data_IF_095768104806
#
_entry.id   IF_095768104806
#
_cell.length_a   1.000
_cell.length_b   1.000
_cell.length_c   1.000
_cell.angle_alpha   90.00
_cell.angle_beta   90.00
_cell.angle_gamma   90.00
#
_symmetry.space_group_name_H-M   'P 1'
#
loop_
_entity.id
_entity.type
_entity.pdbx_description
1 polymer ?
#
# COMPACT_ATOMS: atom_id res chain seq x y z
N UNK A 1 -7.86 2.62 -29.25
CA UNK A 1 -8.82 4.09 -29.52
C UNK A 1 -7.41 4.83 -30.22
N UNK A 2 -7.66 5.68 -31.33
CA UNK A 2 -6.65 6.39 -32.03
C UNK A 2 -6.26 7.47 -31.07
N UNK A 3 -4.84 7.69 -30.98
CA UNK A 3 -4.36 9.27 -30.55
C UNK A 3 -4.72 10.38 -30.77
N UNK A 4 -5.54 11.04 -29.67
CA UNK A 4 -6.01 12.41 -30.76
C UNK A 4 -5.06 13.78 -30.45
N UNK A 5 -5.58 14.65 -30.55
CA UNK A 5 -4.62 15.47 -31.18
C UNK A 5 -3.70 16.17 -30.27
N UNK A 6 -3.97 16.02 -28.65
CA UNK A 6 -3.49 16.89 -27.31
C UNK A 6 -2.43 15.18 -27.37
N UNK A 7 -2.10 13.90 -27.63
CA UNK A 7 -1.83 13.25 -27.05
C UNK A 7 -0.48 13.21 -28.12
N UNK A 8 -1.00 13.25 -29.85
CA UNK A 8 -0.24 13.69 -30.31
C UNK A 8 1.22 15.18 -29.91
N UNK A 9 0.85 16.00 -29.62
CA UNK A 9 1.39 17.18 -28.89
C UNK A 9 2.62 16.46 -27.87
N UNK A 10 1.65 15.94 -26.53
CA UNK A 10 2.54 14.88 -26.00
C UNK A 10 3.88 14.30 -26.60
N UNK A 11 3.30 13.36 -27.50
CA UNK A 11 4.60 12.65 -27.89
C UNK A 11 5.32 13.28 -28.68
N UNK A 12 5.29 14.54 -29.41
CA UNK A 12 6.19 15.33 -30.37
C UNK A 12 6.99 16.01 -28.97
N UNK A 13 6.85 16.38 -27.98
CA UNK A 13 7.11 17.12 -27.09
C UNK A 13 8.16 16.50 -26.35
N UNK A 14 7.97 14.61 -25.97
CA UNK A 14 8.92 13.85 -25.46
C UNK A 14 10.03 13.67 -26.68
N UNK A 15 9.35 13.27 -27.52
CA UNK A 15 10.11 12.98 -28.64
C UNK A 15 12.13 14.25 -28.64
N UNK A 16 11.27 15.48 -28.68
CA UNK A 16 12.61 16.50 -28.17
C UNK A 16 13.30 16.20 -27.56
N UNK A 17 13.42 15.73 -26.15
CA UNK A 17 13.87 15.66 -25.33
C UNK A 17 14.62 14.60 -25.01
N UNK A 18 14.64 13.36 -25.92
CA UNK A 18 14.49 11.94 -25.77
C UNK A 18 15.54 11.89 -27.11
N UNK A 19 16.76 11.05 -26.18
CA UNK A 19 18.21 10.72 -27.55
C UNK A 19 18.45 9.29 -27.52
N UNK A 20 19.03 8.82 -28.68
CA UNK A 20 18.75 7.40 -28.90
C UNK A 20 17.91 6.63 -29.24
N UNK A 21 17.98 5.68 -29.00
CA UNK A 21 16.84 4.03 -29.24
C UNK A 21 16.74 3.72 -28.07
N UNK A 22 15.05 4.01 -27.71
CA UNK A 22 14.15 3.61 -26.78
C UNK A 22 13.49 1.89 -27.21
N UNK A 23 14.02 0.79 -26.59
CA UNK A 23 13.68 -0.28 -26.48
C UNK A 23 11.88 0.30 -25.89
N UNK A 24 10.84 -0.61 -26.46
CA UNK A 24 9.65 -1.20 -26.10
C UNK A 24 9.55 -2.61 -26.54
N UNK A 25 8.85 -3.25 -25.79
CA UNK A 25 8.77 -5.02 -25.91
C UNK A 25 6.79 -5.13 -26.27
N UNK A 26 5.76 -5.53 -27.23
CA UNK A 26 5.08 -5.56 -27.17
C UNK A 26 4.75 -7.25 -26.92
N UNK A 27 4.13 -8.05 -26.15
CA UNK A 27 4.14 -9.23 -26.24
C UNK A 27 2.43 -9.38 -26.52
N UNK A 28 1.99 -10.79 -27.57
CA UNK A 28 1.05 -10.65 -28.29
C UNK A 28 0.81 -11.85 -27.66
N UNK A 29 -1.22 -12.39 -27.49
CA UNK A 29 -1.35 -13.27 -27.46
C UNK A 29 -2.64 -13.74 -27.96
N UNK A 30 -3.59 -14.70 -27.69
CA UNK A 30 -4.24 -15.15 -28.06
C UNK A 30 -5.84 -14.36 -27.62
N UNK A 31 -5.71 -13.30 -27.10
CA UNK A 31 -7.12 -12.32 -26.71
C UNK A 31 -6.99 -11.24 -28.06
N UNK A 32 -8.67 -11.15 -27.83
CA UNK A 32 -8.29 -10.36 -28.45
C UNK A 32 -8.41 -8.84 -28.31
N UNK A 33 -8.27 -8.32 -26.92
CA UNK A 33 -7.42 -7.03 -26.81
C UNK A 33 -5.94 -6.77 -27.29
N UNK A 34 -5.02 -8.13 -28.44
CA UNK A 34 -3.77 -8.03 -28.60
C UNK A 34 -3.72 -7.15 -29.65
N UNK A 35 -5.30 -7.00 -30.63
CA UNK A 35 -5.43 -5.90 -31.64
C UNK A 35 -4.90 -4.34 -31.97
N UNK A 36 -6.08 -4.69 -30.30
CA UNK A 36 -6.21 -2.83 -30.03
C UNK A 36 -4.64 -2.48 -29.10
N UNK A 37 -3.87 -3.14 -28.60
CA UNK A 37 -2.49 -2.27 -28.55
C UNK A 37 -1.11 -2.92 -29.94
N UNK A 38 -1.69 -3.51 -30.49
CA UNK A 38 -1.36 -3.60 -31.80
C UNK A 38 -1.26 -2.07 -32.99
N UNK A 39 -2.45 -1.64 -32.48
CA UNK A 39 -2.87 -0.32 -33.31
C UNK A 39 -2.36 0.77 -32.71
N UNK A 40 -2.11 0.89 -31.05
CA UNK A 40 -1.62 1.73 -30.34
C UNK A 40 -0.17 1.96 -30.85
N UNK A 41 0.39 0.58 -30.75
CA UNK A 41 2.04 0.11 -31.19
C UNK A 41 2.31 1.26 -32.64
N UNK A 42 1.34 0.69 -33.69
CA UNK A 42 1.95 0.80 -35.20
C UNK A 42 1.90 2.84 -34.74
N UNK A 43 0.56 3.48 -34.22
CA UNK A 43 0.43 4.83 -34.05
C UNK A 43 2.01 5.34 -33.52
N UNK A 44 2.28 4.75 -32.18
CA UNK A 44 3.21 5.14 -31.69
C UNK A 44 4.32 5.26 -32.35
N UNK A 45 4.79 4.09 -32.70
CA UNK A 45 5.99 4.23 -33.75
C UNK A 45 6.12 5.42 -34.86
N UNK A 46 4.91 5.38 -35.25
CA UNK A 46 4.85 6.24 -36.56
C UNK A 46 4.68 7.75 -36.25
N UNK A 47 4.45 8.06 -35.24
CA UNK A 47 5.19 9.50 -34.40
C UNK A 47 6.16 9.86 -33.39
N UNK A 48 6.58 8.52 -33.16
CA UNK A 48 7.96 8.17 -32.47
C UNK A 48 8.71 7.52 -33.19
N UNK A 49 9.86 8.00 -33.56
CA UNK A 49 10.69 7.10 -34.42
C UNK A 49 12.30 7.00 -33.82
N UNK A 50 11.89 7.12 -32.45
CA UNK A 50 13.09 6.72 -31.42
C UNK A 50 12.91 5.65 -30.68
N UNK A 51 11.68 5.04 -30.92
CA UNK A 51 10.92 3.66 -29.93
C UNK A 51 10.91 2.63 -30.69
N UNK A 52 11.97 1.74 -30.21
CA UNK A 52 12.45 0.67 -31.09
C UNK A 52 11.17 -0.83 -30.53
N UNK A 53 9.81 -0.94 -31.52
CA UNK A 53 9.49 -2.22 -31.05
C UNK A 53 10.06 -3.31 -31.42
N UNK A 54 9.83 -3.97 -30.04
CA UNK A 54 9.76 -5.23 -30.32
C UNK A 54 8.55 -6.28 -30.18
N UNK A 55 8.19 -7.03 -31.23
CA UNK A 55 6.81 -7.72 -30.87
C UNK A 55 7.26 -9.12 -30.65
N UNK A 56 6.67 -9.81 -29.81
CA UNK A 56 6.62 -11.14 -29.34
C UNK A 56 5.45 -11.75 -29.19
N UNK A 57 4.99 -13.12 -29.70
CA UNK A 57 4.07 -13.98 -29.64
C UNK A 57 4.35 -14.68 -28.57
N UNK A 58 3.59 -14.66 -27.18
CA UNK A 58 3.12 -16.10 -26.16
C UNK A 58 1.58 -16.83 -26.47
N UNK A 59 1.96 -18.34 -26.86
CA UNK A 59 1.09 -18.80 -26.51
C UNK A 59 0.33 -19.40 -25.23
N UNK A 60 0.48 -18.40 -24.26
CA UNK A 60 -0.46 -18.94 -23.48
C UNK A 60 -1.85 -18.06 -22.72
N UNK A 61 -2.67 -18.35 -21.62
CA UNK A 61 -3.55 -17.99 -21.36
C UNK A 61 -3.42 -16.71 -20.75
N UNK A 62 -2.52 -15.47 -21.06
CA UNK A 62 -2.24 -14.34 -20.51
C UNK A 62 -2.71 -13.48 -21.36
N UNK A 63 -2.80 -12.35 -20.65
CA UNK A 63 -3.41 -11.29 -21.11
C UNK A 63 -1.93 -10.01 -22.32
N UNK A 64 -1.95 -9.78 -23.17
CA UNK A 64 -1.20 -8.88 -23.70
C UNK A 64 -0.53 -7.64 -23.30
N UNK A 65 0.43 -6.81 -23.55
CA UNK A 65 0.31 -6.17 -22.84
C UNK A 65 2.32 -5.73 -23.56
N UNK A 66 2.56 -4.28 -22.85
CA UNK A 66 3.47 -3.57 -23.47
C UNK A 66 4.93 -3.72 -21.84
N UNK A 67 5.50 -4.62 -22.06
CA UNK A 67 6.95 -4.37 -21.20
C UNK A 67 8.01 -3.87 -21.74
N UNK A 68 7.98 -2.83 -20.03
CA UNK A 68 9.38 -1.93 -20.11
C UNK A 68 10.49 -2.18 -19.05
N UNK A 69 11.77 -3.20 -19.72
CA UNK A 69 12.15 -3.87 -19.04
C UNK A 69 11.99 -5.05 -18.02
N UNK A 70 12.27 -5.67 -17.09
CA UNK A 70 11.81 -6.61 -16.58
C UNK A 70 10.50 -5.56 -15.09
N UNK A 71 10.58 -4.87 -15.16
CA UNK A 71 9.84 -4.06 -13.78
C UNK A 71 8.66 -3.28 -14.46
N UNK A 72 8.00 -3.41 -15.65
CA UNK A 72 6.80 -2.71 -16.05
C UNK A 72 6.01 -3.50 -16.91
N UNK A 73 4.61 -4.02 -16.56
CA UNK A 73 3.51 -4.31 -17.33
C UNK A 73 2.48 -3.71 -17.45
N UNK A 74 2.22 -3.11 -18.88
CA UNK A 74 1.43 -2.42 -19.21
C UNK A 74 -0.07 -3.39 -20.33
N UNK A 75 -1.40 -4.03 -19.15
CA UNK A 75 -2.24 -4.36 -19.77
C UNK A 75 -3.30 -3.03 -20.53
N UNK A 76 -2.76 -2.46 -20.84
CA UNK A 76 -3.31 -0.70 -21.38
C UNK A 76 -2.84 -0.25 -22.30
N UNK A 77 -3.41 0.35 -23.71
CA UNK A 77 -3.53 1.51 -24.20
C UNK A 77 -3.23 2.94 -24.02
N UNK A 78 -2.28 3.09 -23.30
CA UNK A 78 -2.12 4.46 -22.94
C UNK A 78 -2.92 5.68 -23.71
N UNK A 79 -3.50 6.74 -22.96
CA UNK A 79 -3.91 7.66 -23.56
C UNK A 79 -4.05 8.83 -22.92
N UNK A 80 -4.33 9.97 -23.03
CA UNK A 80 -5.35 11.09 -22.52
C UNK A 80 -3.90 11.41 -21.30
N UNK A 81 -4.45 11.50 -20.34
CA UNK A 81 -3.66 11.59 -19.21
C UNK A 81 -2.53 10.76 -18.67
N UNK A 82 -2.52 9.18 -19.45
CA UNK A 82 -1.99 7.91 -18.81
C UNK A 82 -0.36 7.80 -19.94
N UNK A 83 -1.12 8.67 -20.79
CA UNK A 83 0.09 8.50 -21.82
C UNK A 83 1.51 9.13 -21.43
N UNK A 84 1.45 10.21 -20.80
CA UNK A 84 2.64 10.94 -20.40
C UNK A 84 3.69 10.46 -19.43
N UNK A 85 2.61 9.52 -18.11
CA UNK A 85 3.71 8.87 -17.30
C UNK A 85 4.05 7.05 -18.08
N UNK A 86 3.44 6.78 -18.95
CA UNK A 86 3.66 5.76 -19.51
C UNK A 86 5.48 6.36 -20.73
N UNK A 87 5.66 7.11 -21.14
CA UNK A 87 6.36 7.71 -22.03
C UNK A 87 7.27 8.17 -20.75
N UNK A 88 7.49 8.64 -19.87
CA UNK A 88 8.71 9.08 -18.68
C UNK A 88 9.07 8.06 -18.23
N UNK A 89 7.95 6.36 -18.19
CA UNK A 89 8.54 5.45 -17.74
C UNK A 89 9.80 4.51 -18.71
N UNK A 90 9.26 5.00 -20.10
CA UNK A 90 10.25 4.60 -21.22
C UNK A 90 11.49 5.44 -21.28
N UNK A 91 11.37 6.48 -20.85
CA UNK A 91 12.59 7.58 -20.98
C UNK A 91 13.15 7.20 -19.90
N UNK A 92 12.85 6.86 -18.42
CA UNK A 92 13.67 6.91 -17.01
C UNK A 92 14.30 4.77 -17.48
N UNK A 93 14.20 3.93 -18.53
CA UNK A 93 14.24 2.63 -18.61
C UNK A 93 15.62 2.88 -19.59
N UNK A 94 15.34 3.75 -20.46
CA UNK A 94 16.34 3.93 -21.16
C UNK A 94 17.55 4.96 -20.23
N UNK A 95 17.32 5.82 -19.93
CA UNK A 95 18.22 6.41 -19.29
C UNK A 95 18.96 5.51 -18.35
N UNK A 96 18.26 4.76 -17.44
CA UNK A 96 19.06 3.57 -16.18
C UNK A 96 19.62 2.32 -16.88
N UNK A 97 19.40 2.37 -18.16
CA UNK A 97 19.98 1.46 -19.11
C UNK A 97 21.71 2.09 -19.49
N UNK A 98 21.70 3.43 -19.50
CA UNK A 98 23.16 4.05 -19.62
C UNK A 98 24.02 4.07 -18.44
N UNK A 99 22.74 4.99 -17.37
CA UNK A 99 23.42 4.95 -16.15
C UNK A 99 22.54 4.69 -14.95
N UNK A 100 22.55 4.14 -13.96
CA UNK A 100 21.69 2.99 -13.55
C UNK A 100 21.77 4.22 -12.09
N UNK A 101 22.74 4.76 -11.81
CA UNK A 101 22.78 5.76 -10.49
C UNK A 101 22.30 6.74 -10.89
N UNK A 102 22.13 7.05 -11.32
CA UNK A 102 21.50 8.53 -12.14
C UNK A 102 20.08 8.42 -11.61
N UNK A 103 19.22 7.00 -11.44
CA UNK A 103 17.84 6.87 -11.23
C UNK A 103 17.67 7.50 -9.38
N UNK A 104 18.66 7.11 -8.64
CA UNK A 104 18.78 7.35 -7.32
C UNK A 104 18.52 9.11 -6.70
N UNK A 105 18.90 9.77 -8.24
CA UNK A 105 18.93 11.58 -7.77
C UNK A 105 17.60 12.01 -8.47
N UNK A 106 16.56 11.01 -9.15
CA UNK A 106 15.57 11.25 -9.53
C UNK A 106 13.99 11.45 -8.30
N UNK A 107 13.50 12.30 -8.76
CA UNK A 107 12.21 12.29 -7.75
C UNK A 107 11.07 11.30 -8.69
N UNK A 108 10.45 10.84 -7.76
CA UNK A 108 10.60 10.33 -6.45
C UNK A 108 11.69 9.52 -6.17
N UNK A 109 12.54 8.88 -6.26
CA UNK A 109 13.52 7.97 -5.64
C UNK A 109 14.42 9.09 -4.28
N UNK A 110 15.18 9.85 -4.96
CA UNK A 110 15.74 11.06 -4.32
C UNK A 110 14.65 11.48 -2.92
N UNK A 111 13.37 11.37 -2.71
CA UNK A 111 12.66 11.87 -1.58
C UNK A 111 13.00 10.83 -0.99
N UNK A 112 12.46 9.61 -1.41
CA UNK A 112 12.51 8.23 -0.97
C UNK A 112 14.19 8.03 -0.10
N UNK A 113 14.73 7.73 -0.77
CA UNK A 113 16.12 7.57 0.01
C UNK A 113 16.17 8.83 1.11
N UNK A 114 16.24 9.91 0.78
CA UNK A 114 15.93 10.92 1.90
C UNK A 114 15.12 11.00 3.12
N UNK A 115 13.76 10.89 3.01
CA UNK A 115 12.75 10.32 3.95
C UNK A 115 12.89 9.05 5.38
N UNK A 116 13.55 7.89 4.36
CA UNK A 116 13.30 6.57 4.22
C UNK A 116 14.38 5.43 4.37
N UNK A 117 15.47 6.06 4.50
CA UNK A 117 16.73 5.26 3.85
C UNK A 117 16.97 3.78 4.36
N UNK A 118 15.83 3.37 5.15
CA UNK A 118 15.45 2.41 5.98
C UNK A 118 15.50 1.43 5.20
N UNK A 119 13.85 1.94 4.68
CA UNK A 119 13.12 1.74 3.44
C UNK A 119 14.09 1.05 2.04
N UNK A 120 14.52 2.30 1.68
CA UNK A 120 15.00 2.48 0.76
C UNK A 120 16.37 1.15 0.38
N UNK A 121 17.13 0.71 1.57
CA UNK A 121 17.90 -0.15 1.92
C UNK A 121 17.26 -1.52 1.55
N UNK A 122 16.17 -1.69 2.35
CA UNK A 122 15.58 -2.64 2.55
C UNK A 122 14.83 -3.01 0.75
N UNK A 123 14.63 -1.81 -0.19
CA UNK A 123 13.81 -2.00 -1.45
C UNK A 123 15.31 -2.56 -2.50
N UNK A 124 16.17 -1.93 -2.59
CA UNK A 124 17.02 -2.31 -3.21
C UNK A 124 18.24 -3.76 -3.12
N UNK A 125 18.47 -4.29 -2.03
CA UNK A 125 18.41 -5.30 -1.46
C UNK A 125 17.78 -6.50 -2.18
N UNK A 126 16.28 -6.55 -1.94
CA UNK A 126 15.64 -7.50 -1.88
C UNK A 126 15.56 -8.32 -2.91
N UNK A 127 15.42 -9.59 -2.85
CA UNK A 127 15.69 -10.19 -4.37
C UNK A 127 14.72 -11.23 -4.40
N UNK A 128 13.76 -11.62 -3.40
CA UNK A 128 12.23 -12.31 -3.99
C UNK A 128 11.59 -10.93 -4.96
N UNK A 129 10.71 -11.55 -6.09
CA UNK A 129 9.99 -10.73 -6.48
C UNK A 129 8.87 -10.20 -6.06
N UNK A 130 8.14 -9.19 -5.97
CA UNK A 130 6.98 -8.51 -5.32
C UNK A 130 6.04 -7.81 -6.63
N UNK A 131 4.57 -8.21 -6.57
CA UNK A 131 4.03 -7.82 -7.92
C UNK A 131 2.92 -6.48 -7.05
N UNK A 132 3.00 -5.57 -7.83
CA UNK A 132 1.94 -4.68 -7.37
C UNK A 132 0.85 -4.79 -8.82
N UNK A 133 -0.35 -4.51 -8.17
CA UNK A 133 -1.15 -4.58 -9.56
C UNK A 133 -2.20 -3.04 -8.99
N UNK A 134 -2.33 -2.32 -10.36
CA UNK A 134 -2.49 -0.81 -10.44
C UNK A 134 -3.46 -1.01 -11.35
N UNK A 135 -4.84 -0.65 -11.45
CA UNK A 135 -6.49 -0.56 -11.78
C UNK A 135 -5.99 1.01 -12.19
N UNK A 136 -5.95 1.43 -13.41
CA UNK A 136 -6.45 2.62 -14.14
C UNK A 136 -7.29 2.66 -15.13
N UNK A 137 -7.61 4.30 -15.62
CA UNK A 137 -8.68 4.59 -16.44
C UNK A 137 -8.28 5.77 -17.03
N UNK A 138 -8.52 5.94 -18.76
CA UNK A 138 -7.77 6.86 -19.60
C UNK A 138 -8.52 8.20 -19.16
N UNK A 139 -9.46 8.29 -18.22
CA UNK A 139 -10.28 9.46 -17.61
C UNK A 139 -9.69 10.10 -16.53
N UNK A 140 -9.25 9.41 -15.94
CA UNK A 140 -8.79 9.43 -14.76
C UNK A 140 -7.80 10.53 -14.02
N UNK A 141 -7.78 11.78 -13.51
CA UNK A 141 -6.46 12.77 -13.35
C UNK A 141 -5.83 12.16 -12.23
N UNK A 142 -6.05 11.78 -11.35
CA UNK A 142 -5.38 10.89 -10.32
C UNK A 142 -4.53 9.45 -10.60
N UNK A 143 -4.81 8.72 -11.54
CA UNK A 143 -3.86 7.45 -11.94
C UNK A 143 -2.46 8.06 -12.63
N UNK A 144 -2.60 9.17 -13.66
CA UNK A 144 -1.30 9.48 -13.98
C UNK A 144 -0.38 10.13 -12.71
N UNK A 145 -0.99 11.32 -11.78
CA UNK A 145 -0.18 11.16 -10.35
C UNK A 145 0.54 10.08 -9.73
N UNK A 146 -0.46 8.79 -9.24
CA UNK A 146 0.01 7.49 -8.83
C UNK A 146 1.73 6.95 -9.96
N UNK A 147 0.90 7.00 -11.35
CA UNK A 147 1.85 6.26 -12.68
C UNK A 147 3.46 7.08 -12.01
N UNK A 148 3.24 8.38 -12.27
CA UNK A 148 4.33 8.90 -12.48
C UNK A 148 5.43 8.70 -10.73
N UNK A 149 4.25 8.60 -9.73
CA UNK A 149 5.32 8.31 -8.06
C UNK A 149 5.40 6.55 -8.45
N UNK A 150 5.31 5.64 -9.06
CA UNK A 150 5.70 4.56 -9.09
C UNK A 150 6.76 4.38 -10.46
N UNK A 151 6.82 5.06 -11.21
CA UNK A 151 7.44 5.23 -12.43
C UNK A 151 9.07 4.80 -12.16
N UNK A 152 9.88 5.68 -11.20
CA UNK A 152 11.49 5.04 -11.64
C UNK A 152 11.94 3.57 -10.47
N UNK A 153 10.59 3.13 -9.36
CA UNK A 153 10.61 2.23 -8.54
C UNK A 153 10.84 1.33 -8.83
N UNK A 154 10.39 0.43 -10.38
CA UNK A 154 10.71 -1.23 -10.67
C UNK A 154 12.37 -0.96 -11.02
N UNK A 155 12.61 0.16 -11.65
CA UNK A 155 14.89 0.08 -12.06
C UNK A 155 14.98 0.23 -10.85
N UNK A 156 14.90 0.63 -9.58
CA UNK A 156 15.76 0.94 -8.42
C UNK A 156 15.80 -0.70 -7.78
N UNK A 157 14.20 -0.92 -8.05
CA UNK A 157 14.25 -2.40 -7.38
C UNK A 157 13.90 -3.50 -8.48
N UNK A 158 15.10 -3.93 -8.80
CA UNK A 158 14.39 -5.53 -9.83
C UNK A 158 13.47 -6.20 -9.34
N UNK A 159 13.44 -6.64 -8.27
CA UNK A 159 12.51 -7.27 -7.44
C UNK A 159 11.13 -6.87 -7.38
N UNK A 160 10.61 -5.61 -7.92
CA UNK A 160 9.62 -5.28 -8.04
C UNK A 160 8.75 -5.02 -9.93
N UNK A 161 8.23 -5.60 -9.96
CA UNK A 161 6.72 -5.74 -10.92
C UNK A 161 5.85 -4.75 -10.61
N UNK A 162 5.15 -4.02 -10.88
CA UNK A 162 4.34 -2.93 -11.27
C UNK A 162 3.26 -3.54 -13.21
N UNK A 163 1.94 -3.97 -12.48
CA UNK A 163 1.15 -4.37 -13.32
C UNK A 163 -0.02 -3.42 -13.68
N UNK A 164 -0.26 -2.48 -14.68
CA UNK A 164 -0.88 -1.45 -14.83
C UNK A 164 -1.86 -2.14 -15.78
N UNK A 165 -2.97 -2.21 -15.31
CA UNK A 165 -4.41 -2.76 -16.23
C UNK A 165 -5.35 -1.45 -16.22
N UNK A 166 -5.76 -1.08 -17.72
CA UNK A 166 -6.83 -0.71 -17.83
C UNK A 166 -8.47 -1.14 -17.54
N UNK A 167 -8.76 -0.93 -16.49
CA UNK A 167 -9.94 -1.31 -16.00
C UNK A 167 -11.07 -1.44 -16.63
N UNK A 168 -11.60 -0.49 -17.81
CA UNK A 168 -12.10 -0.74 -18.79
C UNK A 168 -11.86 -1.28 -20.08
N UNK A 169 -10.58 -1.72 -19.94
CA UNK A 169 -9.96 -3.00 -21.13
C UNK A 169 -9.64 -4.13 -20.28
N UNK A 170 -9.42 -4.35 -19.06
CA UNK A 170 -10.15 -5.57 -18.08
C UNK A 170 -11.04 -5.45 -17.66
N UNK A 171 -12.33 -5.53 -18.08
CA UNK A 171 -13.31 -5.45 -17.02
C UNK A 171 -13.39 -7.21 -16.10
N UNK A 172 -13.45 -8.03 -16.61
CA UNK A 172 -13.59 -9.02 -16.19
C UNK A 172 -12.03 -9.04 -15.07
N UNK A 173 -10.96 -8.72 -15.01
CA UNK A 173 -10.14 -8.96 -13.85
C UNK A 173 -10.39 -7.79 -12.90
N UNK A 174 -11.04 -6.13 -13.15
CA UNK A 174 -11.45 -5.56 -12.61
C UNK A 174 -12.69 -5.78 -11.54
N UNK A 175 -13.71 -6.60 -12.17
CA UNK A 175 -14.61 -7.22 -11.45
C UNK A 175 -14.27 -8.41 -10.87
N UNK A 176 -13.43 -9.32 -10.94
CA UNK A 176 -13.58 -10.20 -10.14
C UNK A 176 -12.82 -9.67 -8.36
N UNK A 177 -11.52 -8.54 -8.91
CA UNK A 177 -10.68 -7.76 -8.11
C UNK A 177 -12.05 -7.10 -7.29
N UNK A 178 -12.53 -6.92 -7.27
CA UNK A 178 -13.64 -5.86 -6.59
C UNK A 178 -13.47 -4.58 -6.64
N UNK A 179 -12.96 -3.95 -8.28
CA UNK A 179 -12.45 -2.30 -8.17
C UNK A 179 -13.56 -1.73 -8.52
N UNK A 180 -14.22 -0.60 -7.69
CA UNK A 180 -15.26 0.29 -7.68
C UNK A 180 -14.59 2.03 -8.35
N UNK A 181 -13.32 2.06 -8.37
CA UNK A 181 -13.06 3.32 -8.29
C UNK A 181 -11.46 3.06 -8.65
N UNK A 182 -10.53 3.92 -9.38
CA UNK A 182 -9.46 3.77 -9.71
C UNK A 182 -8.50 5.31 -9.17
N UNK A 183 -7.42 5.45 -9.02
CA UNK A 183 -6.55 4.27 -9.22
C UNK A 183 -6.73 3.51 -7.83
N UNK A 184 -6.37 2.29 -8.48
CA UNK A 184 -6.44 1.39 -7.01
C UNK A 184 -5.15 0.17 -7.22
N UNK A 185 -4.62 0.08 -6.16
CA UNK A 185 -3.23 -0.94 -6.11
C UNK A 185 -3.45 -2.03 -5.10
N UNK A 186 -3.11 -3.16 -5.57
CA UNK A 186 -3.55 -4.30 -5.09
C UNK A 186 -2.24 -4.84 -4.76
N UNK A 187 -2.45 -5.61 -3.51
CA UNK A 187 -1.05 -6.44 -3.14
C UNK A 187 -1.65 -7.69 -2.50
N UNK A 188 -1.24 -8.78 -3.65
CA UNK A 188 -2.07 -9.88 -3.25
C UNK A 188 -3.68 -9.81 -3.13
N UNK A 189 -4.10 -10.15 -2.43
CA UNK A 189 -5.52 -10.37 -1.81
C UNK A 189 -5.90 -9.64 -0.62
N UNK A 190 -5.12 -9.74 0.22
CA UNK A 190 -4.93 -8.58 1.72
C UNK A 190 -4.94 -7.52 1.65
N UNK A 191 -4.48 -6.82 0.70
CA UNK A 191 -4.03 -5.32 0.72
C UNK A 191 -4.69 -4.43 -0.50
N UNK A 192 -5.32 -2.99 -0.20
CA UNK A 192 -6.19 -2.04 -1.00
C UNK A 192 -5.52 -0.92 -0.79
N UNK A 193 -5.53 -0.50 -1.61
CA UNK A 193 -5.05 1.31 -1.82
C UNK A 193 -5.95 1.85 -2.85
N UNK A 194 -6.78 3.09 -2.57
CA UNK A 194 -7.94 3.77 -3.50
C UNK A 194 -7.55 4.88 -3.76
N UNK A 195 -7.69 5.71 -4.50
CA UNK A 195 -7.91 7.31 -4.40
C UNK A 195 -6.05 7.73 -4.60
N UNK A 196 -5.76 8.52 -3.70
CA UNK A 196 -4.99 9.24 -3.18
C UNK A 196 -4.38 8.42 -2.62
N UNK A 197 -3.30 7.63 -3.15
CA UNK A 197 -2.19 6.85 -2.95
C UNK A 197 -0.77 7.37 -2.08
N UNK A 198 -0.40 7.50 -1.13
CA UNK A 198 0.88 7.35 -0.62
C UNK A 198 1.49 6.02 -0.60
N UNK A 199 2.40 6.31 -2.03
CA UNK A 199 3.53 5.07 -2.61
C UNK A 199 4.77 4.89 -1.43
N UNK A 200 4.89 5.54 -0.22
CA UNK A 200 5.87 5.34 0.45
C UNK A 200 5.39 4.04 1.56
N UNK A 201 3.95 4.25 2.01
CA UNK A 201 3.27 3.29 2.68
C UNK A 201 3.01 2.05 2.03
N UNK A 202 2.64 1.91 0.87
CA UNK A 202 3.11 0.96 -0.30
C UNK A 202 4.15 0.11 -0.29
N UNK A 203 5.06 0.89 0.14
CA UNK A 203 6.30 0.24 -0.07
C UNK A 203 6.85 -0.26 1.28
N UNK A 204 6.57 0.58 2.63
CA UNK A 204 6.49 0.06 3.68
C UNK A 204 5.62 -1.40 3.96
N UNK A 205 4.35 -1.87 3.71
CA UNK A 205 3.87 -2.83 3.44
C UNK A 205 4.33 -3.62 2.47
N UNK A 206 5.02 -3.33 1.69
CA UNK A 206 5.33 -4.26 0.50
C UNK A 206 6.97 -4.88 1.00
N UNK A 207 7.67 -3.96 1.74
CA UNK A 207 9.14 -4.65 1.46
C UNK A 207 9.04 -4.61 2.83
N UNK A 208 8.22 -5.36 4.00
CA UNK A 208 7.93 -5.52 5.11
C UNK A 208 8.96 -6.63 5.85
N UNK A 209 9.25 -7.08 6.70
CA UNK A 209 9.91 -8.00 6.82
C UNK A 209 8.67 -8.65 7.87
N UNK A 210 8.41 -9.65 7.91
CA UNK A 210 7.76 -10.60 9.20
C UNK A 210 7.93 -9.94 10.35
N UNK A 211 9.63 -9.80 10.72
CA UNK A 211 9.60 -9.07 11.82
C UNK A 211 9.79 -7.48 12.37
N UNK A 212 9.06 -6.88 11.23
CA UNK A 212 9.55 -5.28 11.12
C UNK A 212 8.15 -5.08 11.02
N UNK A 213 8.11 -3.55 12.08
CA UNK A 213 6.55 -3.18 12.19
C UNK A 213 6.54 -2.11 11.51
N UNK A 214 5.67 -1.90 10.82
CA UNK A 214 5.03 -0.52 10.52
C UNK A 214 5.61 0.52 11.46
N UNK A 215 5.63 1.78 10.71
CA UNK A 215 6.33 2.79 11.49
C UNK A 215 4.59 3.50 12.38
N UNK A 216 4.97 4.04 13.32
CA UNK A 216 4.06 4.55 14.18
C UNK A 216 3.01 5.15 13.02
N UNK A 217 3.47 6.09 12.37
CA UNK A 217 3.02 6.88 11.39
C UNK A 217 1.84 6.33 10.60
N UNK A 218 2.68 5.40 9.49
CA UNK A 218 1.77 4.17 8.85
C UNK A 218 0.61 3.64 9.65
N UNK A 219 1.17 3.53 10.55
CA UNK A 219 -0.12 2.76 11.21
C UNK A 219 -1.12 3.51 11.39
N UNK A 220 -0.77 4.65 12.20
CA UNK A 220 -2.16 5.31 12.27
C UNK A 220 -3.06 6.30 11.13
N UNK A 221 -2.16 6.54 9.95
CA UNK A 221 -2.58 6.34 8.94
C UNK A 221 -3.58 5.50 8.00
N UNK A 222 -3.15 3.80 8.22
CA UNK A 222 -4.21 2.96 8.04
C UNK A 222 -5.42 3.08 9.03
N UNK A 223 -5.39 3.10 10.02
CA UNK A 223 -6.55 3.97 11.05
C UNK A 223 -7.55 4.42 10.28
N UNK A 224 -6.69 5.67 10.11
CA UNK A 224 -7.86 7.21 10.18
C UNK A 224 -8.11 6.65 8.51
N UNK A 225 -7.67 5.47 7.46
CA UNK A 225 -8.37 5.09 6.27
C UNK A 225 -9.13 4.06 6.34
N UNK A 226 -9.58 3.83 7.42
CA UNK A 226 -10.25 3.10 8.28
C UNK A 226 -9.69 1.56 8.48
N UNK A 227 -8.84 1.11 8.07
CA UNK A 227 -7.91 -0.41 7.64
C UNK A 227 -7.40 -0.56 8.63
N UNK A 228 -8.41 -1.30 9.87
CA UNK A 228 -7.78 -1.60 11.51
C UNK A 228 -7.73 -3.18 10.96
N UNK A 229 -8.78 -4.12 10.10
CA UNK A 229 -8.42 -4.77 9.52
C UNK A 229 -7.22 -5.55 8.79
N UNK A 230 -6.55 -4.56 7.98
CA UNK A 230 -5.13 -4.75 7.73
C UNK A 230 -4.09 -4.75 8.47
N UNK A 231 -4.15 -3.71 9.80
CA UNK A 231 -3.43 -3.54 10.41
C UNK A 231 -3.40 -4.37 11.43
N UNK A 232 -4.20 -5.42 11.54
CA UNK A 232 -4.76 -6.53 12.40
C UNK A 232 -3.97 -7.84 11.82
N UNK A 233 -3.93 -7.80 10.26
CA UNK A 233 -3.57 -9.19 9.75
C UNK A 233 -1.67 -8.40 9.94
N UNK A 234 -0.86 -7.39 9.40
CA UNK A 234 0.24 -7.41 9.44
C UNK A 234 0.88 -7.66 10.98
N UNK A 235 -0.43 -7.22 12.04
CA UNK A 235 -0.14 -7.69 13.42
C UNK A 235 0.08 -9.33 13.49
N UNK A 236 -0.55 -10.02 12.99
CA UNK A 236 -1.02 -11.20 13.64
C UNK A 236 0.21 -12.07 12.43
N UNK A 237 0.32 -11.74 11.77
CA UNK A 237 1.73 -12.35 10.36
C UNK A 237 3.29 -11.86 11.19
N UNK A 238 3.22 -11.02 12.11
CA UNK A 238 4.63 -10.10 12.55
C UNK A 238 4.78 -11.83 14.02
N UNK A 239 6.05 -12.26 13.76
CA UNK A 239 6.52 -13.15 14.53
C UNK A 239 6.55 -12.61 16.60
N UNK A 240 6.32 -11.07 16.42
CA UNK A 240 6.44 -10.27 17.55
C UNK A 240 5.81 -9.22 18.19
N UNK A 241 5.42 -8.89 18.80
CA UNK A 241 4.32 -7.55 19.10
C UNK A 241 4.92 -6.72 18.96
N UNK A 242 4.19 -5.68 18.44
CA UNK A 242 4.76 -4.77 17.40
C UNK A 242 4.71 -3.16 18.62
N UNK A 243 5.86 -2.86 19.22
CA UNK A 243 6.29 -1.96 20.06
C UNK A 243 5.87 -0.86 20.35
N UNK A 244 5.08 0.06 19.35
CA UNK A 244 4.64 1.12 19.02
C UNK A 244 3.29 1.23 19.37
N UNK A 245 2.50 0.16 18.83
CA UNK A 245 0.83 -0.07 19.09
C UNK A 245 0.44 0.37 20.38
N UNK A 246 0.88 0.15 21.64
CA UNK A 246 0.76 1.20 22.68
C UNK A 246 0.15 2.11 22.36
N UNK A 247 1.86 2.93 21.94
CA UNK A 247 1.29 4.48 21.64
C UNK A 247 0.22 5.12 21.06
N UNK A 248 -0.13 3.96 19.69
CA UNK A 248 -1.21 4.48 18.94
C UNK A 248 -2.30 4.31 19.59
N UNK A 249 -2.93 2.88 20.65
CA UNK A 249 -3.70 2.83 21.10
C UNK A 249 -3.77 4.13 22.02
N UNK A 250 -2.87 4.66 22.38
CA UNK A 250 -3.38 5.54 23.86
C UNK A 250 -3.07 7.52 22.94
N UNK A 251 -3.25 7.05 21.82
CA UNK A 251 -3.12 8.54 21.06
C UNK A 251 -4.03 9.33 21.25
N UNK A 252 -3.85 10.69 21.00
CA UNK A 252 -4.10 11.43 20.92
C UNK A 252 -5.67 11.90 20.34
N UNK A 253 -5.92 11.37 19.17
CA UNK A 253 -7.25 11.29 18.25
C UNK A 253 -7.79 10.80 18.70
N UNK A 254 -9.62 10.51 19.09
CA UNK A 254 -10.25 9.65 19.44
C UNK A 254 -9.94 8.65 18.09
N UNK A 255 -10.29 8.65 17.47
CA UNK A 255 -10.53 7.84 15.81
C UNK A 255 -9.42 7.01 15.50
N UNK A 256 -8.32 7.41 15.97
CA UNK A 256 -7.22 7.14 16.13
C UNK A 256 -6.83 5.74 17.12
N UNK A 257 -7.49 5.85 18.11
CA UNK A 257 -7.69 4.96 19.18
C UNK A 257 -9.11 4.03 19.03
N UNK A 258 -9.96 4.39 18.41
CA UNK A 258 -10.72 3.55 18.05
C UNK A 258 -10.67 2.42 17.16
N UNK A 259 -10.03 2.83 16.37
CA UNK A 259 -9.50 1.76 15.20
C UNK A 259 -8.08 1.20 15.91
N UNK A 260 -7.20 1.01 16.83
CA UNK A 260 -6.70 0.40 17.67
C UNK A 260 -7.09 -0.52 18.59
N UNK A 261 -8.33 -0.10 18.99
CA UNK A 261 -9.35 -0.96 19.51
C UNK A 261 -9.66 -2.02 19.32
N UNK A 262 -10.32 -1.61 17.60
CA UNK A 262 -10.43 -2.73 17.25
C UNK A 262 -9.24 -3.76 16.64
N UNK A 263 -8.41 -2.91 16.07
CA UNK A 263 -7.26 -3.93 16.28
C UNK A 263 -6.61 -4.80 17.03
N UNK A 264 -6.73 -4.38 18.31
CA UNK A 264 -6.61 -5.15 19.77
C UNK A 264 -7.84 -6.69 19.60
N UNK A 265 -8.89 -6.38 19.69
CA UNK A 265 -9.82 -7.04 19.52
C UNK A 265 -9.50 -8.33 18.46
N UNK A 266 -9.65 -7.87 17.08
CA UNK A 266 -9.19 -9.00 16.29
C UNK A 266 -8.13 -9.89 16.78
N UNK A 267 -7.13 -8.99 17.47
CA UNK A 267 -5.79 -9.99 17.60
C UNK A 267 -6.20 -10.97 18.89
N UNK A 268 -7.22 -10.45 20.14
CA UNK A 268 -7.41 -10.93 21.23
C UNK A 268 -8.36 -11.96 20.37
N UNK A 269 -9.20 -12.74 19.20
CA UNK A 269 -9.65 -13.38 18.87
C UNK A 269 -8.95 -14.57 18.34
N UNK A 270 -7.64 -13.86 17.71
CA UNK A 270 -6.93 -15.02 16.46
C UNK A 270 -5.46 -15.40 17.63
N UNK A 271 -5.15 -14.54 18.31
CA UNK A 271 -3.84 -14.63 19.16
C UNK A 271 -4.14 -13.95 20.41
N UNK A 272 -4.69 -14.33 21.18
CA UNK A 272 -5.24 -13.88 22.84
C UNK A 272 -3.94 -13.54 23.40
N UNK A 273 -2.75 -14.60 23.75
CA UNK A 273 -1.34 -14.17 24.11
C UNK A 273 -0.45 -13.03 23.17
N UNK A 274 -0.66 -13.14 22.28
CA UNK A 274 -0.23 -11.48 21.54
C UNK A 274 -0.80 -10.57 22.26
N UNK A 275 -1.89 -10.65 22.13
CA UNK A 275 -2.98 -9.45 22.70
C UNK A 275 -2.41 -8.75 24.20
N UNK A 276 -2.72 -10.03 25.10
CA UNK A 276 -2.49 -9.66 25.89
C UNK A 276 -1.01 -9.09 26.90
N UNK A 277 0.36 -9.18 25.63
CA UNK A 277 1.21 -9.23 26.02
C UNK A 277 1.38 -7.21 25.48
N UNK A 278 0.37 -6.44 25.55
CA UNK A 278 0.06 -5.18 25.07
C UNK A 278 -0.36 -4.63 26.47
N UNK A 279 -0.74 -5.66 27.89
CA UNK A 279 -1.24 -4.66 28.96
C UNK A 279 -0.28 -4.29 30.06
N UNK A 280 0.43 -4.91 30.25
CA UNK A 280 1.68 -4.30 31.07
C UNK A 280 2.52 -3.13 30.39
N UNK A 281 2.42 -2.87 29.10
CA UNK A 281 2.75 -1.73 28.29
C UNK A 281 1.79 -0.21 28.72
N UNK A 282 0.73 -0.58 28.30
CA UNK A 282 -0.56 0.55 28.55
C UNK A 282 -0.50 0.47 29.90
N UNK A 283 -0.50 -0.53 30.96
CA UNK A 283 -0.87 0.09 32.48
C UNK A 283 0.40 0.80 33.12
N UNK A 284 1.22 0.84 32.41
CA UNK A 284 2.56 1.60 32.72
C UNK A 284 2.84 2.97 33.00
N UNK A 285 1.80 3.42 32.23
CA UNK A 285 1.52 5.52 31.90
C UNK A 285 0.58 5.70 32.50
N UNK A 286 -0.29 4.73 32.88
CA UNK A 286 -1.94 5.08 33.07
C UNK A 286 -2.55 5.94 33.85
N UNK A 287 -1.21 6.56 34.91
CA UNK A 287 -1.69 7.83 35.64
C UNK A 287 -1.48 9.11 34.87
N UNK A 288 -1.13 8.90 33.62
CA UNK A 288 -0.15 10.04 33.14
C UNK A 288 -1.41 10.72 31.47
N UNK A 289 -1.90 9.75 31.94
CA UNK A 289 -3.32 9.62 30.53
C UNK A 289 -4.46 10.72 30.70
N UNK A 290 -4.92 11.37 30.10
CA UNK A 290 -5.86 11.94 29.93
C UNK A 290 -7.32 10.70 30.26
N UNK A 291 -8.05 11.51 30.80
CA UNK A 291 -9.01 10.67 31.63
C UNK A 291 -10.09 9.24 30.42
N UNK A 292 -10.50 10.21 29.56
CA UNK A 292 -10.51 9.46 28.06
C UNK A 292 -10.15 8.26 27.40
N UNK A 293 -8.48 8.99 27.63
CA UNK A 293 -7.98 7.31 27.09
C UNK A 293 -7.45 6.92 28.18
N UNK A 294 -7.78 7.02 29.70
CA UNK A 294 -7.48 5.75 30.49
C UNK A 294 -8.49 4.80 30.44
N UNK A 295 -10.29 5.47 30.02
CA UNK A 295 -10.96 4.66 29.56
C UNK A 295 -10.78 3.27 28.92
N UNK A 296 -10.63 3.45 27.55
CA UNK A 296 -9.89 2.98 26.38
C UNK A 296 -8.79 1.94 26.92
N UNK A 297 -7.69 2.03 28.13
CA UNK A 297 -7.12 0.90 28.50
C UNK A 297 -7.47 0.28 29.78
N UNK A 298 -8.35 0.36 30.24
CA UNK A 298 -9.69 -0.39 30.64
C UNK A 298 -10.22 -0.53 30.32
N UNK A 299 -11.14 -0.59 29.32
CA UNK A 299 -11.58 -1.51 28.16
C UNK A 299 -11.06 -2.62 27.30
N UNK A 300 -9.64 -2.20 27.02
CA UNK A 300 -8.78 -3.06 26.66
C UNK A 300 -8.68 -4.03 27.22
N UNK A 301 -8.30 -3.91 28.96
CA UNK A 301 -8.17 -5.12 30.04
C UNK A 301 -9.28 -5.51 29.87
N UNK A 302 -10.43 -5.28 29.51
CA UNK A 302 -11.90 -5.92 29.55
C UNK A 302 -11.79 -7.22 28.20
N UNK A 303 -10.74 -6.36 26.89
CA UNK A 303 -11.06 -7.73 25.97
C UNK A 303 -10.33 -9.00 26.33
N UNK A 304 -8.73 -8.14 26.56
CA UNK A 304 -7.61 -8.88 26.52
C UNK A 304 -7.50 -9.55 27.81
N UNK A 305 -7.86 -9.16 28.98
CA UNK A 305 -7.02 -9.18 30.49
C UNK A 305 -7.60 -10.83 30.99
N UNK A 306 -7.09 -11.63 31.63
CA UNK A 306 -7.74 -12.26 32.56
C UNK A 306 -7.83 -12.22 33.73
N UNK A 307 -7.97 -12.37 34.87
CA UNK A 307 -8.13 -12.79 36.57
C UNK A 307 -6.90 -11.98 36.97
N UNK A 308 -6.02 -11.96 36.68
CA UNK A 308 -4.86 -11.57 37.13
C UNK A 308 -4.69 -10.04 37.17
N UNK A 309 -5.81 -9.23 35.99
CA UNK A 309 -6.09 -7.91 36.10
C UNK A 309 -7.26 -7.29 36.68
N UNK A 310 -7.90 -8.08 37.33
CA UNK A 310 -9.06 -7.74 38.09
C UNK A 310 -8.50 -6.92 39.31
N UNK A 311 -7.46 -6.95 40.37
CA UNK A 311 -7.12 -5.91 41.47
C UNK A 311 -6.43 -4.36 40.91
N UNK A 312 -5.98 -4.82 39.74
CA UNK A 312 -5.79 -3.48 39.33
C UNK A 312 -6.65 -2.51 38.69
N UNK A 313 -7.82 -3.20 38.13
CA UNK A 313 -9.05 -2.40 37.23
C UNK A 313 -9.77 -2.28 38.61
N UNK A 314 -10.23 -3.13 40.12
CA UNK A 314 -10.73 -3.09 40.71
C UNK A 314 -10.12 -1.31 41.33
N UNK A 315 -8.90 -0.92 42.08
CA UNK A 315 -8.42 -0.02 42.41
C UNK A 315 -8.19 1.36 41.20
N UNK A 316 -7.96 1.03 40.51
CA UNK A 316 -8.66 2.35 39.32
C UNK A 316 -10.08 2.70 39.57
N UNK A 317 -10.64 1.73 39.45
CA UNK A 317 -12.30 2.11 39.75
C UNK A 317 -12.58 2.77 40.94
N UNK A 318 -12.19 2.16 41.96
CA UNK A 318 -12.36 3.13 42.83
C UNK A 318 -12.07 4.50 43.19
N UNK A 319 -10.60 4.46 42.54
CA UNK A 319 -10.51 6.06 41.99
C UNK A 319 -11.28 6.85 41.58
N UNK A 320 -11.61 6.66 40.77
CA UNK A 320 -12.68 7.61 39.40
C UNK A 320 -14.21 7.31 40.07
N UNK A 321 -14.47 7.33 41.29
CA UNK A 321 -15.40 7.16 42.20
C UNK A 321 -16.69 8.15 41.68
N UNK A 322 -16.18 9.81 41.62
CA UNK A 322 -16.54 10.65 40.90
C UNK A 322 -17.19 10.78 40.26
N UNK A 323 -16.56 10.12 38.92
CA UNK A 323 -16.45 10.21 37.38
C UNK A 323 -17.74 8.96 37.00
N UNK A 324 -18.83 9.02 36.86
CA UNK A 324 -19.79 8.05 36.58
C UNK A 324 -19.61 7.39 35.30
N UNK A 325 -18.94 7.85 33.99
CA UNK A 325 -18.49 7.44 33.14
C UNK A 325 -17.48 6.48 32.97
N UNK A 326 -16.46 6.78 33.70
CA UNK A 326 -15.08 6.02 34.21
C UNK A 326 -15.49 4.88 34.81
N UNK A 327 -16.34 5.31 35.95
CA UNK A 327 -16.49 4.05 37.04
C UNK A 327 -17.08 3.01 36.42
N UNK A 328 -18.34 3.33 35.44
CA UNK A 328 -19.11 2.32 34.18
C UNK A 328 -18.12 1.54 33.67
N UNK A 329 -17.32 1.82 32.88
CA UNK A 329 -16.15 1.63 32.28
C UNK A 329 -15.27 0.47 32.93
N UNK A 330 -15.02 0.75 34.13
CA UNK A 330 -14.35 0.01 35.33
C UNK A 330 -15.48 -1.22 35.45
N UNK A 331 -16.11 -0.87 36.29
CA UNK A 331 -17.50 -1.97 36.63
C UNK A 331 -18.00 -3.21 35.41
N UNK A 332 -18.18 -2.53 34.13
CA UNK A 332 -17.82 -3.44 33.07
C UNK A 332 -17.14 -4.32 32.62
N UNK A 333 -15.80 -3.58 32.93
CA UNK A 333 -14.36 -4.46 32.72
C UNK A 333 -14.53 -5.58 33.65
N UNK A 334 -14.96 -4.70 35.05
CA UNK A 334 -14.64 -6.37 36.07
C UNK A 334 -15.82 -7.60 35.66
N UNK A 335 -16.78 -6.96 35.53
CA UNK A 335 -17.60 -8.27 35.08
C UNK A 335 -16.92 -8.90 33.88
N UNK A 336 -16.76 -8.62 32.90
CA UNK A 336 -15.74 -9.38 31.74
C UNK A 336 -15.02 -10.33 32.03
N UNK A 337 -13.73 -9.57 33.33
CA UNK A 337 -12.63 -9.82 33.63
C UNK A 337 -13.39 -11.44 34.66
N UNK A 338 -14.30 -11.32 35.40
CA UNK A 338 -14.79 -12.24 36.33
C UNK A 338 -15.73 -13.52 35.27
N UNK A 339 -15.88 -12.75 34.26
CA UNK A 339 -16.50 -14.38 33.19
C UNK A 339 -15.44 -15.54 32.84
N UNK A 340 -14.09 -14.35 32.45
CA UNK A 340 -12.78 -15.10 32.08
C UNK A 340 -12.14 -15.92 32.66
N UNK A 341 -12.58 -16.38 33.79
CA UNK A 341 -12.41 -17.48 35.50
C UNK A 341 -13.03 -18.58 34.94
N UNK A 342 -13.97 -18.91 33.86
CA UNK A 342 -15.21 -19.81 33.94
C UNK A 342 -14.53 -20.95 33.01
N UNK A 343 -13.66 -20.44 32.01
CA UNK A 343 -13.09 -21.06 30.67
C UNK A 343 -11.43 -21.75 30.96
#
# INVERSE_FOLDING_TARGET
MPLNEHDRRALFAWNAHVTGRVPLVLQTTRDSRTATLQIFAEELTALSPQITLHTAFEDRDELPGFFIGDGWIWHAAPSGAELRPFLETLALFHETSASPQRLWEHEPTAALRRRRPDLWQRLVDRRNRRELLVFTAVQCPHCAHLLFELAPLPFVAPSLTVRVMDASLCQEKAQAAGIRSVPTILLGADFRWTGRVDVIHVLEVLYRDQNTELSAAAAIRLLKEGKAHELSHLMLSSATSWADFPSILTHAEWSVRLGALVVLEELADKDPAKAQAYLPMLWKNMADLPAAVQGDVVYATGIVGDSTWTEQVLRWTEKQAEDSELREVGEETLKTLALAKTT
#
